data_IF_196452955808
#
_entry.id   IF_196452955808
#
_cell.length_a   1.000
_cell.length_b   1.000
_cell.length_c   1.000
_cell.angle_alpha   90.00
_cell.angle_beta   90.00
_cell.angle_gamma   90.00
#
_symmetry.space_group_name_H-M   'P 1'
#
loop_
_entity.id
_entity.type
_entity.pdbx_description
1 polymer ?
#
# COMPACT_ATOMS: atom_id res chain seq x y z
N UNK A 1 -73.64 11.17 -0.38
CA UNK A 1 -72.55 10.13 0.44
C UNK A 1 -71.65 9.57 -0.66
N UNK A 2 -70.71 10.58 -1.14
CA UNK A 2 -69.61 10.06 -2.07
C UNK A 2 -68.54 9.08 -1.67
N UNK A 3 -68.30 8.21 -2.51
CA UNK A 3 -67.19 7.27 -1.97
C UNK A 3 -65.71 7.51 -1.87
N UNK A 4 -64.65 6.85 -1.41
CA UNK A 4 -63.85 7.89 -0.94
C UNK A 4 -62.77 7.97 -2.40
N UNK A 5 -61.76 8.35 -1.78
CA UNK A 5 -60.80 8.81 -2.72
C UNK A 5 -59.73 9.64 -1.68
N UNK A 6 -58.81 8.72 -1.07
CA UNK A 6 -58.25 10.03 -0.58
C UNK A 6 -56.74 9.00 0.44
N UNK A 7 -56.43 7.51 0.17
CA UNK A 7 -55.16 7.02 0.94
C UNK A 7 -54.58 6.42 -0.67
N UNK A 8 -54.92 7.45 -1.98
CA UNK A 8 -53.80 6.87 -2.98
C UNK A 8 -52.72 7.68 -3.65
N UNK A 9 -52.81 8.45 -2.58
CA UNK A 9 -51.84 9.93 -2.74
C UNK A 9 -50.28 9.91 -1.85
N UNK A 10 -50.15 8.87 -1.17
CA UNK A 10 -49.38 8.81 -0.32
C UNK A 10 -48.28 7.29 -1.40
N UNK A 11 -48.78 7.26 -2.18
CA UNK A 11 -47.80 6.29 -3.47
C UNK A 11 -47.47 7.38 -4.04
N UNK A 12 -46.93 8.71 -3.72
CA UNK A 12 -46.10 9.52 -4.55
C UNK A 12 -44.89 9.69 -4.32
N UNK A 13 -43.33 8.87 -5.09
CA UNK A 13 -42.11 9.04 -5.40
C UNK A 13 -41.25 8.82 -4.17
N UNK A 14 -41.19 7.17 -3.79
CA UNK A 14 -39.97 6.94 -3.45
C UNK A 14 -39.46 6.23 -4.94
N UNK A 15 -39.03 7.33 -5.48
CA UNK A 15 -37.86 6.96 -7.15
C UNK A 15 -36.93 6.74 -6.08
N UNK A 16 -36.60 5.54 -6.06
CA UNK A 16 -35.23 5.17 -6.15
C UNK A 16 -34.77 5.54 -6.79
N UNK A 17 -34.21 6.72 -7.03
CA UNK A 17 -33.22 7.12 -7.87
C UNK A 17 -31.84 6.39 -7.09
N UNK A 18 -32.27 5.21 -8.32
CA UNK A 18 -30.18 4.27 -8.24
C UNK A 18 -29.67 5.52 -9.18
N UNK A 19 -28.71 6.26 -8.35
CA UNK A 19 -27.93 6.84 -8.55
C UNK A 19 -27.10 6.28 -9.18
N UNK A 20 -27.12 5.94 -10.61
CA UNK A 20 -26.01 4.67 -11.06
C UNK A 20 -24.78 5.96 -10.96
N UNK A 21 -23.45 5.44 -9.93
CA UNK A 21 -22.67 6.09 -9.54
C UNK A 21 -21.45 5.78 -10.60
N UNK A 22 -21.30 6.63 -11.68
CA UNK A 22 -20.09 6.23 -12.33
C UNK A 22 -18.89 6.57 -11.77
N UNK A 23 -17.99 5.43 -11.29
CA UNK A 23 -16.95 5.28 -10.67
C UNK A 23 -15.68 5.69 -12.07
N UNK A 24 -15.38 6.89 -12.42
CA UNK A 24 -14.43 6.82 -13.93
C UNK A 24 -12.91 6.82 -12.99
N UNK A 25 -12.26 5.67 -14.18
CA UNK A 25 -10.71 5.72 -14.42
C UNK A 25 -10.30 6.99 -15.56
N UNK A 26 -9.03 7.30 -14.71
CA UNK A 26 -8.36 7.02 -13.43
C UNK A 26 -9.09 7.77 -12.92
N UNK A 27 -8.79 7.19 -11.11
CA UNK A 27 -9.48 8.05 -9.77
C UNK A 27 -8.94 9.08 -10.01
N UNK A 28 -7.90 9.42 -9.63
CA UNK A 28 -6.58 10.39 -9.78
C UNK A 28 -6.29 11.36 -10.99
N UNK A 29 -6.73 12.40 -11.56
CA UNK A 29 -6.66 13.04 -12.87
C UNK A 29 -5.85 14.55 -12.49
N UNK A 30 -5.76 15.21 -11.78
CA UNK A 30 -4.60 16.20 -11.80
C UNK A 30 -3.56 15.80 -11.49
N UNK A 31 -2.87 14.42 -10.89
CA UNK A 31 -1.41 14.01 -10.80
C UNK A 31 -1.10 13.01 -11.34
N UNK A 32 -0.22 12.05 -11.71
CA UNK A 32 0.39 10.87 -11.68
C UNK A 32 0.50 10.48 -10.87
N UNK A 33 0.01 8.73 -10.48
CA UNK A 33 -0.14 8.28 -9.18
C UNK A 33 0.44 6.66 -9.28
N UNK A 34 1.02 6.10 -8.81
CA UNK A 34 1.58 4.76 -9.17
C UNK A 34 1.12 3.86 -7.93
N UNK A 35 1.32 2.68 -8.43
CA UNK A 35 1.86 1.69 -7.04
C UNK A 35 0.64 1.92 -5.67
N UNK A 36 -0.45 1.97 -5.81
CA UNK A 36 -1.60 2.21 -4.88
C UNK A 36 -1.63 0.90 -3.82
N UNK A 37 -1.54 1.44 -2.81
CA UNK A 37 -2.55 0.78 -1.91
C UNK A 37 -3.21 1.56 -1.19
N UNK A 38 -4.25 0.64 -0.67
CA UNK A 38 -6.00 0.68 0.01
C UNK A 38 -6.09 0.32 1.05
N UNK A 39 -6.72 1.35 1.83
CA UNK A 39 -6.91 0.65 3.41
C UNK A 39 -8.47 1.58 3.86
N UNK A 40 -9.16 0.58 5.01
CA UNK A 40 -10.44 1.20 5.20
C UNK A 40 -10.24 1.65 6.99
N UNK A 41 -10.34 2.73 6.95
CA UNK A 41 -9.92 3.08 8.31
C UNK A 41 -11.01 4.20 8.82
N UNK A 42 -11.92 3.29 9.91
CA UNK A 42 -13.42 4.08 9.98
C UNK A 42 -14.10 4.38 8.60
N UNK A 43 -14.63 4.78 8.79
CA UNK A 43 -15.99 4.59 7.18
C UNK A 43 -15.30 5.40 5.68
N UNK A 44 -14.07 5.09 5.77
CA UNK A 44 -13.45 5.65 4.46
C UNK A 44 -12.18 4.80 4.48
N UNK A 45 -11.90 4.56 2.45
CA UNK A 45 -11.22 4.27 2.08
C UNK A 45 -10.06 5.04 1.73
N UNK A 46 -8.96 4.86 2.00
CA UNK A 46 -7.70 5.95 1.89
C UNK A 46 -6.74 4.93 0.94
N UNK A 47 -6.22 5.49 -0.29
CA UNK A 47 -5.24 5.43 -0.90
C UNK A 47 -3.99 5.71 -0.88
N UNK A 48 -2.65 5.30 -1.00
CA UNK A 48 -1.61 5.66 -0.85
C UNK A 48 -0.78 5.04 -2.32
N UNK A 49 -0.84 5.91 -3.20
CA UNK A 49 0.28 5.90 -4.26
C UNK A 49 1.35 6.55 -3.89
N UNK A 50 2.35 6.02 -4.93
CA UNK A 50 4.07 6.97 -5.00
C UNK A 50 2.78 7.86 -5.80
N UNK A 51 3.76 8.93 -5.93
CA UNK A 51 3.45 10.34 -6.50
C UNK A 51 4.37 10.67 -7.79
N UNK A 52 4.19 9.91 -8.56
CA UNK A 52 5.23 10.00 -10.39
C UNK A 52 5.21 11.70 -11.02
N UNK A 53 5.86 12.11 -11.01
CA UNK A 53 6.57 13.17 -11.73
C UNK A 53 7.69 13.55 -12.72
N UNK A 54 7.25 14.39 -13.52
CA UNK A 54 8.81 14.67 -15.02
C UNK A 54 10.12 14.80 -14.28
N UNK A 55 10.59 14.60 -14.66
CA UNK A 55 11.92 14.30 -14.87
C UNK A 55 12.46 15.55 -15.15
N UNK A 56 13.46 16.63 -14.62
CA UNK A 56 13.93 17.95 -15.23
C UNK A 56 15.01 17.95 -14.80
N UNK A 57 16.29 18.42 -15.41
CA UNK A 57 17.43 18.83 -15.02
C UNK A 57 17.56 19.55 -13.88
N UNK A 58 18.72 18.38 -13.55
CA UNK A 58 18.81 18.27 -11.94
C UNK A 58 18.18 17.66 -10.95
N UNK A 59 16.58 17.00 -11.38
CA UNK A 59 15.44 16.51 -10.77
C UNK A 59 15.23 15.24 -11.35
N UNK A 60 15.67 14.04 -10.63
CA UNK A 60 15.50 12.94 -11.83
C UNK A 60 16.16 12.40 -12.40
N UNK A 61 15.81 11.03 -13.39
CA UNK A 61 16.50 11.11 -14.21
C UNK A 61 15.34 10.49 -15.35
N UNK A 62 15.73 11.15 -16.28
CA UNK A 62 15.14 11.32 -17.93
C UNK A 62 14.99 9.84 -18.52
N UNK A 63 13.37 9.23 -18.70
CA UNK A 63 13.31 8.18 -19.15
C UNK A 63 13.10 6.89 -18.15
N UNK A 64 12.80 7.36 -16.69
CA UNK A 64 13.33 6.91 -15.79
C UNK A 64 11.88 7.22 -14.22
N UNK A 65 11.55 6.63 -13.38
CA UNK A 65 10.36 6.84 -12.19
C UNK A 65 11.04 7.63 -11.78
N UNK A 66 10.73 9.20 -11.40
CA UNK A 66 10.89 10.41 -10.31
C UNK A 66 9.97 10.38 -9.11
N UNK A 67 9.57 10.10 -8.20
CA UNK A 67 8.94 10.18 -7.15
C UNK A 67 9.78 10.28 -6.06
N UNK A 68 9.70 11.91 -5.77
CA UNK A 68 10.01 12.39 -4.42
C UNK A 68 9.40 12.66 -3.47
N UNK A 69 7.89 12.06 -3.27
CA UNK A 69 6.79 12.21 -1.95
C UNK A 69 5.68 11.64 -2.39
N UNK A 70 4.99 11.27 -1.27
CA UNK A 70 3.72 10.74 -1.51
C UNK A 70 2.41 11.55 -1.10
N UNK A 71 1.47 11.59 -1.81
CA UNK A 71 0.36 11.77 -1.09
C UNK A 71 -0.64 10.66 -0.74
N UNK A 72 -2.02 11.54 -0.19
CA UNK A 72 -2.85 10.24 0.36
C UNK A 72 -4.25 10.80 -0.53
N UNK A 73 -4.90 9.94 -0.48
CA UNK A 73 -6.41 10.27 -1.42
C UNK A 73 -7.59 9.50 -0.47
N UNK A 74 -8.64 10.03 -0.25
CA UNK A 74 -10.18 9.56 0.45
C UNK A 74 -11.11 9.39 -0.01
N UNK A 75 -12.10 8.39 0.00
CA UNK A 75 -13.18 8.35 -0.34
C UNK A 75 -14.37 7.86 0.43
N UNK A 76 -15.93 8.10 0.91
CA UNK A 76 -16.75 7.82 1.30
C UNK A 76 -17.53 6.89 0.46
N UNK A 77 -17.06 7.37 -0.81
CA UNK A 77 -18.41 6.62 -1.95
C UNK A 77 -17.65 5.91 -2.64
N UNK A 78 -16.11 5.93 -3.04
CA UNK A 78 -15.36 5.05 -3.68
C UNK A 78 -14.99 6.17 -5.80
N UNK A 79 -16.45 7.56 -5.57
CA UNK A 79 -16.33 8.15 -6.61
C UNK A 79 -15.66 9.62 -6.22
N UNK A 80 -16.17 9.60 -5.32
CA UNK A 80 -15.29 10.85 -5.07
C UNK A 80 -14.10 10.92 -3.91
N UNK A 81 -12.96 11.28 -4.39
CA UNK A 81 -11.60 11.83 -3.61
C UNK A 81 -11.47 13.06 -3.16
N UNK A 82 -11.00 12.40 -2.14
CA UNK A 82 -10.43 13.75 -1.48
C UNK A 82 -9.16 14.08 -1.22
N UNK A 83 -7.73 14.28 -1.97
CA UNK A 83 -6.45 14.98 -1.78
C UNK A 83 -6.28 15.47 -0.37
N UNK A 84 -5.15 14.93 0.65
CA UNK A 84 -4.82 15.34 1.83
C UNK A 84 -3.67 16.03 1.50
N UNK A 85 -3.11 16.04 0.46
CA UNK A 85 -1.79 16.83 0.02
C UNK A 85 -0.60 15.58 0.69
N UNK A 86 0.49 16.18 0.36
CA UNK A 86 1.70 15.52 0.88
C UNK A 86 1.67 14.96 1.98
N UNK A 87 2.12 13.70 2.31
CA UNK A 87 2.24 13.27 3.79
C UNK A 87 3.53 12.91 4.12
N UNK A 88 4.37 12.61 3.00
CA UNK A 88 5.65 12.26 3.30
C UNK A 88 7.04 12.40 2.17
N UNK A 89 8.00 13.14 2.14
CA UNK A 89 8.70 13.50 1.13
C UNK A 89 10.20 13.18 1.67
N UNK A 90 11.01 13.01 0.85
CA UNK A 90 12.67 12.22 0.73
C UNK A 90 13.22 13.27 1.55
N UNK A 91 13.25 14.65 1.07
CA UNK A 91 14.36 15.71 1.74
C UNK A 91 13.67 15.56 3.26
N UNK A 92 12.72 14.78 4.00
CA UNK A 92 11.77 14.78 5.26
C UNK A 92 12.40 13.63 5.95
N UNK A 93 12.84 12.59 5.28
CA UNK A 93 13.40 11.84 5.56
C UNK A 93 14.89 11.81 5.96
N UNK A 94 15.25 11.35 7.52
CA UNK A 94 16.61 12.40 7.72
C UNK A 94 17.70 11.33 7.10
N UNK A 95 17.54 10.20 6.71
CA UNK A 95 18.57 9.10 5.86
C UNK A 95 18.25 8.71 4.81
N UNK A 96 17.65 9.35 3.92
CA UNK A 96 17.23 9.39 2.81
C UNK A 96 18.17 10.34 1.79
N UNK A 97 18.25 9.25 0.41
CA UNK A 97 19.52 10.34 -0.56
C UNK A 97 18.68 11.44 -1.01
N UNK A 98 18.76 12.34 -0.90
CA UNK A 98 17.81 13.68 -1.43
C UNK A 98 17.63 13.69 -2.67
N UNK A 99 18.57 13.21 -3.37
CA UNK A 99 18.28 13.27 -4.98
C UNK A 99 17.75 11.77 -5.52
N UNK A 100 17.65 10.87 -4.65
CA UNK A 100 16.74 9.31 -5.04
C UNK A 100 15.72 9.02 -5.76
N UNK A 101 14.83 10.19 -5.52
CA UNK A 101 13.52 10.13 -6.48
C UNK A 101 12.95 8.76 -6.84
N UNK A 102 13.11 8.15 -5.48
CA UNK A 102 13.03 6.49 -5.56
C UNK A 102 11.59 6.21 -3.82
N UNK A 103 10.88 7.06 -3.81
CA UNK A 103 9.60 6.85 -2.97
C UNK A 103 8.56 6.38 -3.52
N UNK A 104 9.25 4.97 -4.01
CA UNK A 104 7.76 3.81 -4.77
C UNK A 104 6.51 3.04 -3.40
N UNK A 105 6.20 2.44 -4.40
CA UNK A 105 5.51 1.39 -3.34
C UNK A 105 5.14 1.36 -1.94
N UNK A 106 4.56 2.44 -1.67
CA UNK A 106 3.90 2.60 -0.07
C UNK A 106 2.72 1.27 0.46
N UNK A 107 3.08 1.63 1.27
CA UNK A 107 1.46 0.31 2.49
C UNK A 107 1.17 1.31 3.71
N UNK A 108 0.39 0.86 4.04
CA UNK A 108 -0.13 1.51 5.53
C UNK A 108 -0.97 1.04 6.46
N UNK A 109 -1.01 0.71 7.79
CA UNK A 109 -1.46 0.26 8.45
C UNK A 109 -1.74 0.56 10.01
N UNK A 110 -3.09 0.29 10.31
CA UNK A 110 -3.56 1.16 11.66
C UNK A 110 -2.87 -0.09 12.90
N UNK A 111 -2.47 0.73 13.94
CA UNK A 111 -2.17 -0.47 15.13
C UNK A 111 -1.97 0.30 16.56
N UNK A 112 -2.95 0.19 17.62
CA UNK A 112 -2.73 0.81 18.64
C UNK A 112 -2.85 2.19 18.62
N UNK A 113 -3.96 3.27 18.18
CA UNK A 113 -3.79 4.45 18.19
C UNK A 113 -2.88 5.23 17.31
N UNK A 114 -2.04 4.56 16.39
CA UNK A 114 -1.28 5.01 15.42
C UNK A 114 -1.74 4.58 14.16
N UNK A 115 -0.99 5.28 13.13
CA UNK A 115 -1.27 4.84 12.10
C UNK A 115 0.80 4.81 11.04
N UNK A 116 1.15 3.42 10.83
CA UNK A 116 2.47 3.21 10.24
C UNK A 116 2.40 2.99 8.92
N UNK A 117 3.29 4.13 7.96
CA UNK A 117 3.56 4.22 7.08
C UNK A 117 4.47 3.63 6.29
N UNK A 118 4.69 2.66 5.63
CA UNK A 118 6.22 1.90 5.14
C UNK A 118 6.40 2.28 4.04
N UNK A 119 7.54 2.65 3.51
CA UNK A 119 7.88 3.26 2.52
C UNK A 119 9.01 2.37 1.85
N UNK A 120 9.41 2.28 0.28
CA UNK A 120 10.84 1.49 0.24
C UNK A 120 11.65 3.04 -0.38
N UNK A 121 13.25 3.24 -0.20
CA UNK A 121 13.24 4.07 -0.94
C UNK A 121 15.21 3.86 -0.62
N UNK A 122 16.08 4.40 -1.57
CA UNK A 122 17.41 4.49 -1.14
C UNK A 122 18.16 5.25 0.25
N UNK A 123 18.86 4.58 1.30
CA UNK A 123 19.34 5.65 2.16
C UNK A 123 20.72 5.79 1.01
N UNK A 124 21.02 7.85 2.40
CA UNK A 124 22.41 7.97 1.44
C UNK A 124 23.46 7.02 2.61
N UNK A 125 23.46 7.01 4.16
CA UNK A 125 24.49 6.05 4.14
C UNK A 125 24.38 4.54 3.60
N UNK A 126 25.22 4.48 2.16
CA UNK A 126 25.62 3.00 1.75
C UNK A 126 26.37 1.82 2.76
N UNK A 127 27.31 2.26 3.55
CA UNK A 127 27.93 1.72 4.39
C UNK A 127 26.99 1.10 5.61
N UNK A 128 26.93 1.61 6.39
CA UNK A 128 25.56 1.14 7.47
C UNK A 128 24.32 0.51 6.97
N UNK A 129 23.34 0.72 5.66
CA UNK A 129 22.36 0.27 5.36
C UNK A 129 22.40 -0.37 4.36
N UNK A 130 23.64 -0.41 3.55
CA UNK A 130 23.59 -1.23 2.75
C UNK A 130 23.42 -0.44 1.06
N UNK A 131 24.02 -0.76 0.06
CA UNK A 131 23.82 -0.53 -1.49
C UNK A 131 22.45 -0.32 -2.38
N UNK A 132 21.46 0.34 -2.68
CA UNK A 132 20.31 0.10 -3.24
C UNK A 132 18.96 0.42 -2.01
N UNK A 133 18.38 -0.17 -2.32
CA UNK A 133 16.69 -0.25 -1.39
C UNK A 133 16.56 -0.71 -0.12
N UNK A 134 15.85 0.16 1.14
CA UNK A 134 15.69 -0.21 2.49
C UNK A 134 14.10 0.19 2.41
N UNK A 135 13.80 -0.41 3.36
CA UNK A 135 12.71 0.30 4.15
C UNK A 135 12.28 1.05 5.45
N UNK A 136 11.66 2.19 4.89
CA UNK A 136 11.52 3.08 6.28
C UNK A 136 9.93 3.16 7.06
N UNK A 137 9.55 3.62 7.74
CA UNK A 137 8.47 3.81 8.74
C UNK A 137 7.72 5.02 8.98
N UNK A 138 7.18 5.92 8.40
CA UNK A 138 6.79 6.78 9.31
C UNK A 138 5.39 6.60 9.86
N UNK A 139 5.41 7.95 11.03
CA UNK A 139 4.10 7.27 12.29
C UNK A 139 3.37 8.30 12.41
N UNK A 140 2.14 8.18 12.49
CA UNK A 140 1.00 9.06 12.45
C UNK A 140 -0.22 8.73 13.59
N UNK A 141 -0.83 9.56 13.68
CA UNK A 141 -1.59 9.76 14.87
C UNK A 141 -3.30 9.70 13.70
N UNK A 142 -3.66 10.10 12.56
CA UNK A 142 -4.27 10.03 11.54
C UNK A 142 -3.98 9.44 10.52
N UNK A 143 -4.93 8.62 9.68
CA UNK A 143 -4.47 7.98 8.38
C UNK A 143 -4.41 8.92 7.25
N UNK A 144 -3.90 10.37 7.35
CA UNK A 144 -3.71 11.14 6.38
C UNK A 144 -2.14 12.14 7.26
N UNK A 145 -1.96 11.69 7.94
CA UNK A 145 -0.61 12.43 8.74
C UNK A 145 -1.19 13.29 9.83
N UNK A 146 -0.04 14.45 9.67
CA UNK A 146 1.36 14.31 9.58
C UNK A 146 1.94 13.55 10.01
N UNK A 147 2.37 12.50 9.25
CA UNK A 147 3.45 11.13 9.32
C UNK A 147 5.15 11.96 9.66
N UNK A 148 5.62 11.31 10.29
CA UNK A 148 6.99 11.89 10.81
C UNK A 148 7.88 10.14 10.41
N UNK A 149 8.51 10.15 9.84
CA UNK A 149 9.63 9.59 9.56
C UNK A 149 10.52 9.31 11.00
N UNK A 150 10.14 8.20 11.06
CA UNK A 150 11.70 7.48 11.87
C UNK A 150 13.49 7.79 11.08
N UNK A 151 13.96 7.82 12.56
CA UNK A 151 15.57 8.55 12.20
C UNK A 151 15.98 7.32 11.73
N UNK A 152 15.96 6.24 11.48
CA UNK A 152 16.74 4.55 10.51
C UNK A 152 15.70 3.96 9.85
N UNK A 153 15.62 3.18 8.74
CA UNK A 153 15.10 2.44 7.86
C UNK A 153 15.10 1.13 8.88
N UNK A 154 13.80 -0.02 8.62
CA UNK A 154 14.22 -1.03 9.44
C UNK A 154 15.13 -1.78 9.21
N UNK A 155 15.69 -2.54 10.10
CA UNK A 155 16.90 -2.77 10.70
C UNK A 155 16.47 -4.34 9.65
N UNK A 156 17.58 -4.76 8.59
CA UNK A 156 17.66 -6.16 8.10
C UNK A 156 16.86 -6.16 7.27
N UNK A 157 15.96 -5.29 6.53
CA UNK A 157 15.05 -4.58 5.42
C UNK A 157 16.07 -4.68 4.52
N UNK A 158 15.36 -5.40 2.81
CA UNK A 158 16.43 -4.84 2.21
C UNK A 158 15.39 -5.16 0.54
N UNK A 159 15.54 -3.94 -0.14
CA UNK A 159 14.46 -4.42 -1.49
C UNK A 159 13.32 -3.24 -1.12
N UNK A 160 12.03 -3.64 -2.24
CA UNK A 160 11.28 -2.33 -2.59
C UNK A 160 9.49 -2.86 -2.08
N UNK A 161 9.19 -2.52 -2.41
CA UNK A 161 7.02 -2.51 -2.20
C UNK A 161 6.89 -3.49 -0.46
N UNK A 162 7.13 -2.83 0.46
CA UNK A 162 6.49 -3.58 1.22
C UNK A 162 5.07 -3.74 1.40
N UNK A 163 4.61 -4.64 1.99
CA UNK A 163 3.54 -4.84 2.52
C UNK A 163 2.66 -5.45 3.59
N UNK A 164 2.45 -4.35 4.42
CA UNK A 164 2.15 -5.17 6.13
C UNK A 164 0.95 -5.75 6.64
N UNK A 165 0.64 -6.85 7.07
CA UNK A 165 -0.53 -7.32 7.34
C UNK A 165 -0.31 -7.98 8.73
N UNK A 166 -1.24 -7.76 9.62
CA UNK A 166 -1.84 -8.05 10.65
C UNK A 166 -3.00 -9.40 11.09
N UNK A 167 -2.10 -10.30 11.74
CA UNK A 167 -2.94 -11.62 11.62
C UNK A 167 -4.03 -11.43 12.76
N UNK A 168 -5.22 -12.47 12.77
CA UNK A 168 -6.74 -12.26 13.76
C UNK A 168 -5.92 -12.64 14.88
N UNK A 169 -4.50 -13.57 15.56
CA UNK A 169 -4.02 -12.96 16.63
C UNK A 169 -3.28 -11.96 16.94
N UNK A 170 -3.36 -10.95 16.06
CA UNK A 170 -2.33 -9.87 16.45
C UNK A 170 -1.22 -9.69 15.78
N UNK A 171 -0.53 -10.88 15.33
CA UNK A 171 0.68 -10.45 15.05
C UNK A 171 0.90 -9.89 13.77
N UNK A 172 1.88 -9.08 13.84
CA UNK A 172 2.35 -8.30 12.72
C UNK A 172 3.20 -8.74 11.76
N UNK A 173 3.78 -8.50 10.75
CA UNK A 173 4.68 -9.49 9.51
C UNK A 173 4.36 -8.25 8.34
N UNK A 174 5.30 -8.46 7.98
CA UNK A 174 6.18 -7.50 6.87
C UNK A 174 6.82 -8.58 5.33
N UNK A 175 5.88 -7.79 4.46
CA UNK A 175 6.28 -8.79 2.91
C UNK A 175 7.45 -7.67 2.06
N UNK A 176 7.71 -8.14 1.63
CA UNK A 176 8.84 -6.99 0.56
C UNK A 176 8.95 -7.73 -0.41
N UNK A 177 9.65 -6.86 -1.08
CA UNK A 177 10.97 -7.84 -2.64
C UNK A 177 11.94 -7.35 -2.54
N UNK A 178 12.63 -8.76 -3.16
CA UNK A 178 14.44 -8.43 -3.45
C UNK A 178 14.63 -9.08 -4.18
N UNK A 179 14.00 -9.39 -5.27
CA UNK A 179 14.03 -10.59 -6.17
C UNK A 179 13.13 -11.85 -6.02
N UNK A 180 13.04 -11.93 -5.02
CA UNK A 180 12.08 -12.96 -4.13
C UNK A 180 11.17 -12.38 -3.09
N UNK A 181 10.40 -13.02 -2.95
CA UNK A 181 9.03 -12.19 -1.76
C UNK A 181 9.94 -12.73 -0.39
N UNK A 182 10.13 -12.12 0.45
CA UNK A 182 10.12 -12.18 1.61
C UNK A 182 9.22 -11.60 2.59
N UNK A 183 9.17 -12.24 3.81
CA UNK A 183 8.54 -12.27 4.80
C UNK A 183 8.92 -11.86 6.38
N UNK A 184 8.78 -11.11 7.10
CA UNK A 184 9.69 -11.70 9.03
C UNK A 184 8.43 -10.89 10.04
N UNK A 185 8.02 -11.32 10.78
CA UNK A 185 7.50 -10.76 12.14
C UNK A 185 7.93 -9.56 12.35
N UNK A 186 6.98 -8.78 12.61
CA UNK A 186 7.14 -7.34 13.58
C UNK A 186 6.87 -7.64 14.56
N UNK A 187 7.98 -6.72 15.60
CA UNK A 187 7.54 -6.24 16.48
C UNK A 187 5.94 -5.59 17.19
N UNK A 188 5.20 -6.08 18.86
CA UNK A 188 4.59 -5.00 18.48
C UNK A 188 4.51 -3.32 18.41
N UNK A 189 5.87 -2.91 18.03
CA UNK A 189 5.99 -1.25 18.28
C UNK A 189 5.88 -1.28 16.78
N UNK A 190 5.82 -2.08 15.63
CA UNK A 190 5.78 -2.35 14.36
C UNK A 190 7.02 -1.46 13.68
N UNK A 191 8.21 -1.13 14.24
CA UNK A 191 9.12 -0.23 14.02
C UNK A 191 10.57 -1.28 13.67
N UNK A 192 10.37 -2.64 14.03
CA UNK A 192 11.83 -3.58 13.58
C UNK A 192 11.11 -4.76 14.06
N UNK A 193 11.35 -5.93 13.18
CA UNK A 193 11.39 -7.16 13.05
C UNK A 193 11.57 -7.71 14.21
N UNK A 194 10.98 -8.82 14.52
CA UNK A 194 10.83 -9.82 15.53
C UNK A 194 11.19 -11.32 15.07
N UNK A 195 11.72 -11.50 13.74
CA UNK A 195 11.84 -12.42 13.50
C UNK A 195 13.27 -12.28 12.33
N UNK A 196 14.03 -13.21 11.54
CA UNK A 196 14.65 -13.34 10.35
C UNK A 196 14.01 -13.29 9.48
N UNK A 197 14.39 -12.63 8.24
CA UNK A 197 13.93 -12.72 7.21
C UNK A 197 13.78 -14.16 6.56
N UNK A 198 12.77 -14.65 6.14
CA UNK A 198 12.63 -15.79 5.18
C UNK A 198 11.75 -15.72 3.90
N UNK A 199 12.62 -15.99 2.54
CA UNK A 199 12.16 -16.18 1.54
C UNK A 199 10.80 -16.92 1.37
N UNK A 200 9.35 -16.30 0.76
CA UNK A 200 8.37 -17.27 0.77
C UNK A 200 8.77 -18.51 -0.48
N UNK A 201 8.20 -19.75 0.16
CA UNK A 201 8.50 -20.98 -1.16
C UNK A 201 7.64 -20.85 -2.03
N UNK A 202 8.12 -22.03 -2.80
CA UNK A 202 6.27 -22.14 -3.74
C UNK A 202 5.62 -20.99 -4.76
N UNK A 203 6.42 -19.94 -4.60
CA UNK A 203 6.05 -18.99 -5.69
C UNK A 203 6.66 -19.66 -6.93
N UNK A 204 6.38 -18.85 -8.47
CA UNK A 204 7.08 -19.28 -9.51
C UNK A 204 8.40 -18.66 -9.32
N UNK A 205 9.42 -19.72 -10.04
CA UNK A 205 10.98 -19.24 -9.85
C UNK A 205 11.04 -18.32 -10.91
N UNK A 206 10.56 -18.54 -12.65
CA UNK A 206 10.29 -17.24 -13.40
C UNK A 206 8.89 -16.83 -13.60
N UNK A 207 9.66 -15.47 -13.87
CA UNK A 207 8.26 -14.16 -14.21
C UNK A 207 7.87 -13.40 -12.70
N UNK A 208 8.10 -14.19 -11.53
CA UNK A 208 7.95 -13.37 -10.46
C UNK A 208 9.09 -12.04 -10.38
N UNK A 209 8.19 -11.00 -10.29
CA UNK A 209 8.44 -9.34 -9.78
C UNK A 209 8.72 -8.91 -8.34
N UNK A 210 7.94 -8.41 -8.37
CA UNK A 210 8.00 -7.15 -7.04
C UNK A 210 6.29 -7.07 -5.94
N UNK A 211 6.11 -6.68 -5.84
CA UNK A 211 4.63 -6.01 -5.24
C UNK A 211 3.86 -6.94 -4.73
N UNK A 212 4.55 -7.91 -3.50
CA UNK A 212 3.32 -8.30 -2.52
C UNK A 212 2.67 -7.41 -2.10
N UNK A 213 1.12 -8.04 -2.09
CA UNK A 213 0.23 -7.97 -1.03
C UNK A 213 -0.51 -9.00 -0.65
N UNK A 214 -0.64 -9.05 0.49
CA UNK A 214 -1.10 -9.84 1.62
C UNK A 214 -2.63 -9.52 1.95
N UNK A 215 -3.90 -10.10 1.76
CA UNK A 215 -4.95 -9.88 3.16
C UNK A 215 -5.48 -11.54 3.30
N UNK A 216 -6.44 -11.24 3.52
CA UNK A 216 -7.50 -12.55 4.32
C UNK A 216 -8.82 -12.16 3.59
N UNK A 217 -9.22 -13.11 3.43
CA UNK A 217 -10.57 -13.51 3.30
C UNK A 217 -11.46 -14.57 3.33
N UNK A 218 -12.35 -14.42 4.46
CA UNK A 218 -13.05 -15.58 4.74
C UNK A 218 -12.30 -16.96 5.37
N UNK A 219 -11.30 -16.64 5.95
CA UNK A 219 -10.67 -17.74 6.87
C UNK A 219 -9.10 -17.92 5.86
N UNK A 220 -9.22 -17.44 4.64
CA UNK A 220 -7.96 -17.73 3.60
C UNK A 220 -7.22 -16.65 3.49
N UNK A 221 -6.20 -16.97 3.46
CA UNK A 221 -5.07 -15.92 2.97
C UNK A 221 -5.04 -16.04 1.54
N UNK A 222 -4.60 -14.53 0.51
CA UNK A 222 -4.62 -14.13 -0.29
C UNK A 222 -2.84 -13.51 -0.61
N UNK A 223 -1.73 -14.33 -1.51
CA UNK A 223 -0.94 -13.06 -1.40
C UNK A 223 -0.86 -12.63 -3.04
N UNK A 224 -1.42 -11.94 -3.87
CA UNK A 224 -1.14 -11.05 -4.90
C UNK A 224 0.58 -10.87 -5.07
N UNK A 225 0.55 -10.89 -6.40
CA UNK A 225 2.16 -10.61 -7.01
C UNK A 225 2.22 -10.11 -8.41
N UNK A 226 2.85 -9.38 -8.90
CA UNK A 226 3.34 -8.77 -10.44
C UNK A 226 4.06 -10.36 -11.01
N UNK A 227 3.52 -10.91 -12.04
CA UNK A 227 4.47 -11.59 -12.86
C UNK A 227 4.31 -11.64 -14.12
N UNK A 228 5.37 -12.16 -14.71
CA UNK A 228 5.92 -11.66 -16.02
C UNK A 228 5.89 -12.59 -17.05
N UNK A 229 5.03 -12.86 -18.03
CA UNK A 229 5.15 -14.13 -18.95
C UNK A 229 4.56 -13.81 -20.32
N UNK A 230 5.54 -14.04 -20.72
CA UNK A 230 5.87 -13.67 -22.57
C UNK A 230 5.88 -12.01 -22.74
N UNK A 231 6.56 -11.30 -21.58
CA UNK A 231 6.80 -9.97 -21.79
C UNK A 231 5.66 -9.37 -20.99
N UNK A 232 4.95 -9.85 -20.61
CA UNK A 232 3.81 -9.30 -20.17
C UNK A 232 3.21 -8.83 -18.46
N UNK A 233 3.51 -8.10 -18.00
CA UNK A 233 2.87 -8.32 -16.52
C UNK A 233 1.57 -8.34 -16.18
N UNK A 234 1.04 -9.23 -15.67
CA UNK A 234 -0.23 -9.93 -15.16
C UNK A 234 -0.04 -9.65 -13.68
N UNK A 235 -0.92 -9.85 -12.71
CA UNK A 235 -1.06 -9.78 -11.53
C UNK A 235 -2.42 -11.20 -11.27
N UNK A 236 -0.87 -12.02 -10.28
CA UNK A 236 -0.94 -13.34 -9.98
C UNK A 236 -1.88 -12.90 -8.46
N UNK A 237 -1.79 -14.78 -7.87
CA UNK A 237 -1.85 -15.03 -6.82
C UNK A 237 -1.75 -16.60 -6.54
N UNK A 238 -1.34 -16.77 -4.76
CA UNK A 238 -0.89 -17.31 -4.30
C UNK A 238 -2.06 -17.94 -3.21
N UNK A 239 -2.74 -19.14 -2.62
CA UNK A 239 -3.37 -18.98 -1.42
C UNK A 239 -2.52 -19.81 -0.32
N UNK A 240 -2.54 -19.12 0.78
CA UNK A 240 -0.97 -19.27 1.71
C UNK A 240 -2.21 -19.94 3.07
N UNK A 241 -1.74 -21.26 3.04
CA UNK A 241 -2.02 -21.85 4.51
C UNK A 241 -1.21 -21.23 5.44
N UNK A 242 -1.43 -20.31 5.93
CA UNK A 242 -0.59 -20.24 7.58
C UNK A 242 -0.43 -21.21 8.17
N UNK A 243 0.48 -22.21 8.22
CA UNK A 243 1.23 -22.92 8.85
C UNK A 243 2.52 -22.80 9.87
N UNK A 244 2.25 -22.32 10.74
CA UNK A 244 3.46 -21.55 11.19
C UNK A 244 4.76 -21.95 10.52
N UNK A 245 5.80 -21.40 9.77
CA UNK A 245 6.78 -20.92 8.88
C UNK A 245 6.71 -21.99 7.62
N UNK A 246 5.56 -22.34 6.90
CA UNK A 246 5.85 -23.05 5.54
C UNK A 246 4.32 -22.25 4.62
N UNK A 247 4.64 -21.85 3.75
CA UNK A 247 3.53 -21.74 2.65
C UNK A 247 3.02 -23.26 2.53
N UNK A 248 1.80 -23.53 2.25
CA UNK A 248 1.44 -24.54 1.24
C UNK A 248 0.61 -23.78 0.26
N UNK A 249 1.32 -23.78 -0.59
CA UNK A 249 -0.05 -23.74 -1.85
C UNK A 249 -1.61 -24.81 -1.80
N UNK A 250 -2.76 -24.40 -1.92
CA UNK A 250 -3.55 -25.02 -2.61
C UNK A 250 -3.06 -26.10 -3.89
N UNK A 251 -2.91 -26.88 -3.70
CA UNK A 251 -3.11 -27.94 -4.97
C UNK A 251 -4.53 -27.69 -5.48
#
# INVERSE_FOLDING_TARGET
>A
MRYGKSYLVLISLIIFLTISTFAQNPLIRNMYSADPSARVFGDRVYIYPSHDILATPGKGRVGWFCMEDYHVFSSVNLTDWTDHGVIVSQNKVPWVRPDSYSMWAPDCIYRNGKYYFYFPTSPKDTITHGRGFTVGVAVADKPQGPFVPQPTPIKNVRGIDPNVFIDKDGQAYLYWSQGNIYCAKLKENMLELASDPVILKELPDKGLKEGPYLFERNGIYYLTYPHVEHKIERLEYAIVIIHWGHLKLPV
#
